data_IF_449672395320
#
_entry.id   IF_449672395320
#
_cell.length_a   1.000
_cell.length_b   1.000
_cell.length_c   1.000
_cell.angle_alpha   90.00
_cell.angle_beta   90.00
_cell.angle_gamma   90.00
#
_symmetry.space_group_name_H-M   'P 1'
#
loop_
_entity.id
_entity.type
_entity.pdbx_description
1 polymer ?
#
# COMPACT_ATOMS: atom_id res chain seq x y z
N UNK A 1 1.17 7.87 -49.68
CA UNK A 1 -0.31 6.77 -49.32
C UNK A 1 -0.27 5.59 -48.69
N UNK A 2 -0.17 5.95 -47.34
CA UNK A 2 -0.29 4.52 -46.31
C UNK A 2 -1.96 4.86 -45.63
N UNK A 3 -2.85 4.31 -46.05
CA UNK A 3 -3.75 3.80 -45.58
C UNK A 3 -4.33 2.58 -45.68
N UNK A 4 -3.90 1.42 -46.03
CA UNK A 4 -4.68 0.36 -46.32
C UNK A 4 -4.40 -1.18 -45.42
N UNK A 5 -2.86 -1.21 -44.76
CA UNK A 5 -2.58 -2.40 -44.08
C UNK A 5 -2.89 -2.59 -42.82
N UNK A 6 -3.07 -1.36 -42.42
CA UNK A 6 -3.70 -1.34 -40.53
C UNK A 6 -4.92 -1.69 -40.37
N UNK A 7 -6.15 -2.01 -41.51
CA UNK A 7 -7.31 -2.25 -40.89
C UNK A 7 -7.81 -3.90 -41.49
N UNK A 8 -7.02 -4.36 -41.94
CA UNK A 8 -6.94 -6.24 -42.38
C UNK A 8 -6.73 -6.98 -41.50
N UNK A 9 -5.98 -6.53 -40.82
CA UNK A 9 -5.42 -6.77 -39.33
C UNK A 9 -6.44 -7.16 -38.17
N UNK A 10 -7.59 -6.21 -38.14
CA UNK A 10 -8.57 -6.30 -37.16
C UNK A 10 -9.76 -7.48 -37.41
N UNK A 11 -9.48 -7.74 -38.73
CA UNK A 11 -10.92 -8.06 -39.38
C UNK A 11 -11.26 -9.64 -39.28
N UNK A 12 -9.61 -10.54 -39.14
CA UNK A 12 -10.20 -11.76 -39.37
C UNK A 12 -10.13 -12.48 -37.80
N UNK A 13 -10.20 -11.70 -36.93
CA UNK A 13 -10.82 -12.34 -34.91
C UNK A 13 -12.27 -11.82 -35.02
N UNK A 14 -13.07 -12.90 -35.18
CA UNK A 14 -14.34 -13.46 -34.88
C UNK A 14 -14.90 -13.12 -33.24
N UNK A 15 -15.19 -12.76 -33.11
CA UNK A 15 -16.38 -12.02 -31.68
C UNK A 15 -15.38 -12.61 -30.66
N UNK A 16 -14.97 -13.93 -30.77
CA UNK A 16 -14.02 -14.59 -29.58
C UNK A 16 -12.67 -13.97 -29.64
N UNK A 17 -12.09 -13.55 -30.72
CA UNK A 17 -10.64 -12.73 -30.58
C UNK A 17 -10.78 -11.55 -29.71
N UNK A 18 -11.92 -10.99 -30.32
CA UNK A 18 -12.14 -9.59 -29.79
C UNK A 18 -12.82 -9.66 -28.08
N UNK A 19 -13.28 -10.79 -27.70
CA UNK A 19 -13.67 -11.05 -26.11
C UNK A 19 -12.01 -11.34 -25.47
N UNK A 20 -11.60 -12.11 -25.83
CA UNK A 20 -10.36 -12.60 -25.82
C UNK A 20 -9.31 -11.04 -25.04
N UNK A 21 -9.07 -10.40 -26.41
CA UNK A 21 -8.14 -9.14 -26.16
C UNK A 21 -8.76 -8.26 -24.99
N UNK A 22 -10.53 -7.85 -25.10
CA UNK A 22 -10.96 -7.32 -24.00
C UNK A 22 -10.64 -7.76 -22.65
N UNK A 23 -10.67 -9.40 -22.67
CA UNK A 23 -10.34 -9.66 -21.19
C UNK A 23 -9.10 -9.73 -21.01
N UNK A 24 -7.68 -9.43 -21.74
CA UNK A 24 -6.34 -9.41 -21.16
C UNK A 24 -6.39 -8.23 -21.23
N UNK A 25 -6.75 -7.01 -22.07
CA UNK A 25 -6.75 -5.65 -21.21
C UNK A 25 -7.55 -5.66 -20.15
N UNK A 26 -8.80 -5.90 -20.00
CA UNK A 26 -9.59 -5.95 -18.42
C UNK A 26 -8.65 -6.08 -17.12
N UNK A 27 -7.96 -8.12 -17.52
CA UNK A 27 -6.88 -8.68 -16.84
C UNK A 27 -6.00 -7.46 -16.71
N UNK A 28 -4.80 -7.04 -17.32
CA UNK A 28 -3.56 -5.88 -17.57
C UNK A 28 -3.96 -4.54 -16.44
N UNK A 29 -5.50 -4.49 -16.83
CA UNK A 29 -5.46 -3.15 -15.76
C UNK A 29 -6.05 -3.28 -14.43
N UNK A 30 -7.02 -4.41 -13.97
CA UNK A 30 -7.46 -4.86 -13.18
C UNK A 30 -6.50 -5.74 -11.78
N UNK A 31 -5.43 -6.40 -12.30
CA UNK A 31 -4.57 -7.29 -11.80
C UNK A 31 -3.69 -5.84 -10.72
N UNK A 32 -2.94 -5.32 -11.47
CA UNK A 32 -2.20 -4.37 -10.75
C UNK A 32 -3.08 -3.57 -9.55
N UNK A 33 -4.22 -3.23 -9.63
CA UNK A 33 -4.89 -2.56 -9.08
C UNK A 33 -5.53 -3.57 -7.62
N UNK A 34 -5.73 -4.74 -7.92
CA UNK A 34 -6.51 -5.69 -6.57
C UNK A 34 -4.80 -5.94 -6.55
N UNK A 35 -3.88 -6.31 -6.99
CA UNK A 35 -2.21 -6.39 -5.81
C UNK A 35 -1.97 -5.69 -5.58
N UNK A 36 -1.93 -4.51 -6.01
CA UNK A 36 -1.63 -3.25 -4.68
C UNK A 36 -2.65 -3.48 -3.17
N UNK A 37 -4.13 -3.33 -3.86
CA UNK A 37 -4.70 -3.72 -2.28
C UNK A 37 -4.48 -4.56 -1.38
N UNK A 38 -4.31 -5.92 -2.08
CA UNK A 38 -3.95 -6.76 -1.44
C UNK A 38 -2.75 -6.45 -1.06
N UNK A 39 -1.71 -6.16 -1.34
CA UNK A 39 -0.28 -5.73 -0.64
C UNK A 39 -0.31 -4.61 0.23
N UNK A 40 -1.62 -3.90 0.82
CA UNK A 40 -1.57 -2.45 1.45
C UNK A 40 -2.75 -3.77 2.52
N UNK A 41 -3.58 -4.30 2.54
CA UNK A 41 -4.04 -5.37 3.35
C UNK A 41 -3.28 -6.32 3.95
N UNK A 42 -2.74 -7.01 2.97
CA UNK A 42 -1.91 -8.34 3.87
C UNK A 42 0.04 -7.71 4.26
N UNK A 43 -0.05 -6.58 4.12
CA UNK A 43 1.54 -6.14 4.42
C UNK A 43 1.40 -6.22 5.84
N UNK A 44 2.81 -6.57 6.10
CA UNK A 44 3.12 -6.99 7.82
C UNK A 44 4.07 -5.87 8.35
N UNK A 45 3.62 -5.08 9.57
CA UNK A 45 4.51 -4.24 9.90
C UNK A 45 5.73 -4.90 11.18
N UNK A 46 6.62 -5.03 11.30
CA UNK A 46 7.31 -6.02 12.25
C UNK A 46 7.90 -4.81 13.05
N UNK A 47 8.02 -4.84 14.16
CA UNK A 47 8.29 -3.84 15.00
C UNK A 47 9.72 -4.80 15.68
N UNK A 48 10.77 -4.09 15.91
CA UNK A 48 12.25 -4.28 16.46
C UNK A 48 12.88 -3.63 17.21
N UNK A 49 13.48 -4.17 17.94
CA UNK A 49 14.61 -3.38 18.83
C UNK A 49 15.32 -2.02 17.80
N UNK A 50 15.85 -3.01 16.50
CA UNK A 50 16.66 -1.88 15.76
C UNK A 50 16.27 -0.75 14.85
N UNK A 51 14.63 -1.44 14.13
CA UNK A 51 13.68 -0.64 13.70
C UNK A 51 12.49 -0.92 13.72
N UNK A 52 11.91 -0.41 11.93
CA UNK A 52 10.23 -0.80 11.70
C UNK A 52 10.98 -1.93 10.33
N UNK A 53 10.51 -3.08 10.48
CA UNK A 53 10.26 -3.93 9.35
C UNK A 53 9.28 -4.00 8.73
N UNK A 54 9.15 -3.04 7.62
CA UNK A 54 8.16 -2.99 6.69
C UNK A 54 7.71 -4.41 5.55
N UNK A 55 7.26 -5.17 5.43
CA UNK A 55 7.36 -6.04 4.20
C UNK A 55 5.80 -5.89 3.68
N UNK A 56 5.38 -5.93 2.60
CA UNK A 56 4.28 -5.75 1.85
C UNK A 56 4.93 -7.03 0.72
N UNK A 57 3.62 -7.60 -0.03
CA UNK A 57 3.47 -8.95 -1.03
C UNK A 57 5.49 -8.85 -2.18
N UNK A 58 5.31 -7.77 -2.61
CA UNK A 58 6.25 -7.03 -3.27
C UNK A 58 7.87 -6.37 -2.60
N UNK A 59 7.16 -5.45 -1.66
CA UNK A 59 8.38 -4.72 -0.87
C UNK A 59 9.07 -5.14 0.35
N UNK A 60 10.20 -5.03 0.49
CA UNK A 60 10.50 -5.32 1.65
C UNK A 60 11.74 -3.69 2.14
N UNK A 61 11.16 -3.18 3.23
CA UNK A 61 12.15 -2.15 3.74
C UNK A 61 12.09 -2.58 5.03
N UNK A 62 13.21 -1.77 5.71
CA UNK A 62 14.13 -1.61 6.70
C UNK A 62 13.92 0.04 7.24
N UNK A 63 13.52 0.46 8.05
CA UNK A 63 13.37 1.72 8.64
C UNK A 63 13.76 1.73 10.04
N UNK A 64 15.16 2.27 10.24
CA UNK A 64 16.11 2.59 11.72
C UNK A 64 15.17 3.38 12.55
N UNK A 65 15.00 2.91 13.88
CA UNK A 65 14.38 4.16 14.71
C UNK A 65 15.13 5.66 15.04
N UNK A 66 16.60 5.14 14.68
CA UNK A 66 17.62 6.45 14.89
C UNK A 66 17.02 7.87 13.75
N UNK A 67 16.63 6.82 12.67
CA UNK A 67 15.38 7.68 11.48
C UNK A 67 14.20 8.57 11.55
N UNK A 68 13.62 7.56 12.19
CA UNK A 68 12.16 7.02 12.73
C UNK A 68 11.81 8.21 13.23
N UNK A 69 11.11 9.58 12.55
CA UNK A 69 10.56 10.58 13.16
C UNK A 69 9.39 10.33 13.45
N UNK A 70 7.86 11.22 13.96
CA UNK A 70 6.88 10.82 13.94
C UNK A 70 6.17 9.96 13.59
N UNK A 71 5.42 9.29 13.86
CA UNK A 71 4.38 8.18 13.69
C UNK A 71 2.91 8.82 13.77
N UNK A 72 2.15 9.40 12.78
CA UNK A 72 0.70 9.54 12.88
C UNK A 72 0.01 8.73 12.43
N UNK A 73 -1.31 9.14 12.80
CA UNK A 73 -2.56 8.49 12.15
C UNK A 73 -2.81 9.68 11.06
N UNK A 74 -2.73 9.50 9.82
CA UNK A 74 -3.30 10.22 8.93
C UNK A 74 -4.53 9.84 8.56
N UNK A 75 -5.50 10.81 8.48
CA UNK A 75 -7.20 10.10 8.34
C UNK A 75 -6.95 10.79 6.78
N UNK A 76 -7.43 9.71 6.22
CA UNK A 76 -7.39 9.90 4.40
C UNK A 76 -8.99 9.81 4.09
N UNK A 77 -9.27 10.84 3.38
CA UNK A 77 -11.12 10.97 2.96
C UNK A 77 -10.77 10.20 1.32
N UNK A 78 -11.08 9.30 1.30
CA UNK A 78 -11.55 8.98 -0.32
C UNK A 78 -13.20 9.42 -0.66
N UNK A 79 -13.46 9.06 -1.55
CA UNK A 79 -14.93 9.69 -2.17
C UNK A 79 -16.30 9.00 -1.61
N UNK A 80 -15.95 7.70 -1.31
CA UNK A 80 -17.07 7.25 -0.13
C UNK A 80 -16.93 6.98 0.94
N UNK A 81 -15.35 7.07 1.80
CA UNK A 81 -15.04 6.45 3.12
C UNK A 81 -14.09 7.31 3.28
N UNK A 82 -13.98 7.59 4.92
CA UNK A 82 -12.95 7.94 5.29
C UNK A 82 -12.63 6.84 6.14
N UNK A 83 -10.55 6.82 6.06
CA UNK A 83 -9.93 5.88 6.58
C UNK A 83 -9.15 6.51 7.07
N UNK A 84 -8.62 5.56 8.31
CA UNK A 84 -7.15 6.21 9.11
C UNK A 84 -6.35 4.99 8.27
N UNK A 85 -4.78 5.74 8.39
CA UNK A 85 -3.83 5.09 7.91
C UNK A 85 -2.76 5.58 8.99
N UNK A 86 -1.55 4.54 9.11
CA UNK A 86 -0.12 4.99 10.17
C UNK A 86 0.65 5.52 9.18
N UNK A 87 0.94 6.45 9.07
CA UNK A 87 2.17 6.97 8.03
C UNK A 87 3.27 7.37 9.74
N UNK A 88 4.68 7.18 9.02
CA UNK A 88 6.36 7.34 9.55
C UNK A 88 6.57 8.04 8.72
N UNK A 89 7.24 9.55 9.16
CA UNK A 89 8.25 10.48 8.85
C UNK A 89 9.41 9.72 9.06
N UNK A 90 10.14 10.10 7.97
CA UNK A 90 11.52 9.07 7.99
C UNK A 90 12.28 10.18 7.32
N UNK A 91 13.78 10.76 8.59
CA UNK A 91 14.44 11.89 8.01
C UNK A 91 15.66 11.48 7.27
N UNK A 92 15.57 12.58 6.52
CA UNK A 92 16.16 13.05 4.97
C UNK A 92 15.15 12.37 3.78
N UNK A 93 13.48 11.99 4.24
CA UNK A 93 12.79 11.43 3.35
C UNK A 93 11.60 13.15 3.31
N UNK A 94 11.44 13.30 2.29
CA UNK A 94 10.52 14.70 1.91
C UNK A 94 8.48 13.86 2.02
N UNK A 95 8.51 12.77 1.65
CA UNK A 95 7.09 12.33 2.18
C UNK A 95 7.13 11.44 3.29
N UNK A 96 6.20 11.32 3.82
CA UNK A 96 5.75 10.37 4.77
C UNK A 96 5.79 8.81 4.33
N UNK A 97 5.38 7.73 4.79
CA UNK A 97 5.49 6.32 4.19
C UNK A 97 4.82 5.98 5.27
N UNK A 98 3.46 5.15 4.66
CA UNK A 98 2.89 4.27 4.87
C UNK A 98 3.12 3.01 5.56
N UNK A 99 2.84 2.75 6.64
CA UNK A 99 2.74 1.39 7.00
C UNK A 99 1.74 0.39 6.82
N UNK A 100 2.86 -0.53 6.13
CA UNK A 100 1.43 -1.75 5.89
C UNK A 100 0.84 -2.31 6.93
N UNK A 101 -0.57 -2.72 6.70
CA UNK A 101 -1.19 -3.12 7.60
C UNK A 101 -1.69 -2.68 8.72
N UNK A 102 -1.21 -1.35 8.91
CA UNK A 102 -2.38 -1.08 9.48
C UNK A 102 -3.09 0.78 9.04
N UNK A 103 -4.44 -0.24 8.73
CA UNK A 103 -5.14 0.97 8.24
C UNK A 103 -6.65 0.24 8.85
N UNK A 104 -7.36 1.37 9.58
CA UNK A 104 -8.83 1.96 9.83
C UNK A 104 -9.35 2.24 8.71
N UNK A 105 -10.89 1.52 8.55
CA UNK A 105 -11.95 1.90 7.48
C UNK A 105 -13.05 2.50 8.55
N UNK A 106 -12.74 2.38 9.63
CA UNK A 106 -13.78 3.23 10.56
C UNK A 106 -14.80 2.14 11.08
N UNK A 107 -14.43 0.65 11.05
CA UNK A 107 -15.07 -0.04 11.84
C UNK A 107 -14.90 -0.17 13.64
N UNK A 108 -15.35 -0.65 14.00
CA UNK A 108 -14.57 -0.31 15.81
C UNK A 108 -14.09 -1.28 16.02
N UNK A 109 -13.78 -2.39 15.55
CA UNK A 109 -13.01 -3.84 15.86
C UNK A 109 -11.59 -2.75 15.15
N UNK A 110 -11.45 -2.95 13.88
CA UNK A 110 -10.34 -2.27 12.78
C UNK A 110 -9.71 -0.75 13.58
N UNK A 111 -10.45 -0.26 14.32
CA UNK A 111 -10.09 1.11 14.77
C UNK A 111 -9.70 0.50 16.29
N UNK A 112 -9.97 -0.13 17.10
CA UNK A 112 -9.65 -0.23 18.11
C UNK A 112 -8.22 -1.26 18.51
N UNK A 113 -7.74 -1.99 17.16
CA UNK A 113 -6.61 -2.87 16.50
C UNK A 113 -5.43 -2.03 15.68
N UNK A 114 -6.07 -0.61 15.24
CA UNK A 114 -5.07 -0.01 14.34
C UNK A 114 -4.58 1.43 15.95
N UNK A 115 -5.30 1.50 16.67
CA UNK A 115 -5.22 2.50 18.36
C UNK A 115 -4.38 1.46 18.70
N UNK A 116 -4.28 -0.14 19.33
CA UNK A 116 -3.38 -0.72 19.85
C UNK A 116 -2.28 -0.66 18.95
N UNK A 117 -2.28 -1.05 17.92
CA UNK A 117 -0.89 -1.23 16.73
C UNK A 117 0.13 0.34 17.36
N UNK A 118 -1.06 1.03 16.81
CA UNK A 118 -0.05 2.72 17.31
C UNK A 118 0.43 3.07 18.40
N UNK A 119 -0.36 2.55 19.30
CA UNK A 119 0.56 2.95 20.91
C UNK A 119 1.43 2.21 21.27
N UNK A 120 1.33 0.86 20.71
CA UNK A 120 2.73 -0.28 20.51
C UNK A 120 4.08 0.22 19.83
N UNK A 121 3.63 1.25 18.80
CA UNK A 121 4.78 1.36 17.93
C UNK A 121 5.58 2.65 18.66
N UNK A 122 4.85 3.37 19.05
CA UNK A 122 5.19 4.61 20.08
C UNK A 122 5.98 4.35 21.55
N UNK A 123 5.23 3.31 22.17
CA UNK A 123 6.25 2.46 22.97
C UNK A 123 7.37 1.86 22.94
N UNK A 124 7.60 1.53 21.31
CA UNK A 124 8.83 1.16 21.22
C UNK A 124 9.50 2.24 20.72
N UNK A 125 9.27 2.80 20.69
CA UNK A 125 10.08 4.16 19.85
C UNK A 125 10.68 5.21 20.98
N UNK A 126 9.85 4.83 22.13
CA UNK A 126 10.09 6.14 23.27
C UNK A 126 11.10 5.25 24.75
N UNK A 127 10.88 3.89 23.99
CA UNK A 127 12.00 2.79 24.40
C UNK A 127 13.45 2.65 23.65
N UNK A 128 13.55 2.66 22.32
CA UNK A 128 14.32 2.71 21.76
C UNK A 128 15.35 4.20 21.80
N UNK A 129 14.71 5.44 21.68
CA UNK A 129 15.20 6.61 21.94
C UNK A 129 15.70 6.72 23.36
N UNK A 130 15.34 6.01 24.53
CA UNK A 130 16.48 5.77 25.89
C UNK A 130 17.41 5.21 25.51
N UNK A 131 17.71 4.40 25.14
CA UNK A 131 19.05 3.21 24.86
C UNK A 131 19.86 3.49 23.93
N UNK A 132 19.57 4.79 22.98
CA UNK A 132 20.87 5.46 22.59
C UNK A 132 21.02 6.57 23.36
#
# INVERSE_FOLDING_TARGET
MIPLALATAVVCGGPALLAWQAGVLAAVIWLPAVLYGITIMYGTTRLTPEGLHLRSLFRRSFVPWARTGMVEAQERTAKASTYQVAVVHIEGHRRPRYLPGLRSDGTPALEADFTAALRRIRDYQRRAVRQL
#
